data_IF_434749327602
#
_entry.id   IF_434749327602
#
_cell.length_a   1.000
_cell.length_b   1.000
_cell.length_c   1.000
_cell.angle_alpha   90.00
_cell.angle_beta   90.00
_cell.angle_gamma   90.00
#
_symmetry.space_group_name_H-M   'P 1'
#
loop_
_entity.id
_entity.type
_entity.pdbx_description
1 polymer ?
#
# COMPACT_ATOMS: atom_id res chain seq x y z
N UNK A 1 -68.93 53.79 24.65
CA UNK A 1 -68.00 54.92 24.00
C UNK A 1 -66.75 54.24 23.51
N UNK A 2 -66.99 54.30 22.00
CA UNK A 2 -66.55 54.76 21.37
C UNK A 2 -64.98 55.04 21.40
N UNK A 3 -63.69 54.05 20.36
CA UNK A 3 -62.57 54.43 20.05
C UNK A 3 -62.49 53.58 19.22
N UNK A 4 -62.38 53.75 17.73
CA UNK A 4 -61.92 53.26 16.26
C UNK A 4 -60.86 53.66 16.35
N UNK A 5 -59.54 52.91 16.62
CA UNK A 5 -57.97 52.99 15.45
C UNK A 5 -57.90 51.92 14.21
N UNK A 6 -57.89 52.97 13.36
CA UNK A 6 -57.51 52.71 12.17
C UNK A 6 -55.60 52.86 12.41
N UNK A 7 -55.21 51.44 11.70
CA UNK A 7 -53.88 51.79 11.58
C UNK A 7 -52.67 50.82 10.75
N UNK A 8 -53.12 51.71 9.41
CA UNK A 8 -51.96 51.38 8.10
C UNK A 8 -50.92 49.85 7.63
N UNK A 9 -51.63 49.13 6.24
CA UNK A 9 -50.50 48.64 5.73
C UNK A 9 -49.67 49.12 5.25
N UNK A 10 -48.46 48.26 5.53
CA UNK A 10 -47.49 48.05 5.59
C UNK A 10 -46.75 47.27 4.75
N UNK A 11 -46.60 46.95 3.35
CA UNK A 11 -45.84 46.46 2.83
C UNK A 11 -44.93 46.64 2.60
N UNK A 12 -44.18 45.54 2.89
CA UNK A 12 -42.32 45.14 2.68
C UNK A 12 -42.60 44.10 1.78
N UNK A 13 -41.31 44.50 0.48
CA UNK A 13 -41.18 43.14 -0.92
C UNK A 13 -40.49 42.57 -0.28
N UNK A 14 -41.07 41.33 -0.74
CA UNK A 14 -40.03 39.86 -0.42
C UNK A 14 -38.90 40.13 -1.40
N UNK A 15 -37.82 40.55 -0.69
CA UNK A 15 -36.46 39.84 -1.50
C UNK A 15 -36.14 39.13 -2.04
N UNK A 16 -36.60 38.26 -3.21
CA UNK A 16 -36.11 37.19 -3.88
C UNK A 16 -34.31 36.77 -3.55
N UNK A 17 -34.73 35.63 -2.86
CA UNK A 17 -33.28 35.14 -2.95
C UNK A 17 -33.18 34.55 -3.84
N UNK A 18 -32.43 35.12 -4.82
CA UNK A 18 -31.67 33.80 -6.27
C UNK A 18 -30.90 33.33 -5.38
N UNK A 19 -31.17 31.77 -5.49
CA UNK A 19 -30.65 30.73 -5.42
C UNK A 19 -29.45 30.63 -6.68
N UNK A 20 -28.40 30.86 -6.53
CA UNK A 20 -27.58 31.02 -7.54
C UNK A 20 -26.54 29.42 -7.27
N UNK A 21 -27.40 28.39 -7.17
CA UNK A 21 -26.92 26.88 -7.27
C UNK A 21 -26.47 26.14 -8.70
N UNK A 22 -26.25 27.04 -9.27
CA UNK A 22 -25.41 26.04 -10.60
C UNK A 22 -24.35 27.01 -10.93
N UNK A 23 -22.97 26.65 -10.54
CA UNK A 23 -22.12 26.01 -10.44
C UNK A 23 -21.17 24.75 -11.07
N UNK A 24 -21.42 25.08 -12.05
CA UNK A 24 -21.25 23.64 -12.92
C UNK A 24 -20.01 23.15 -12.25
N UNK A 25 -19.87 22.10 -11.31
CA UNK A 25 -18.38 21.51 -10.47
C UNK A 25 -18.13 20.63 -12.28
N UNK A 26 -17.94 21.35 -13.04
CA UNK A 26 -16.69 20.26 -13.97
C UNK A 26 -16.08 19.39 -13.28
N UNK A 27 -16.40 18.09 -12.76
CA UNK A 27 -15.18 17.14 -12.16
C UNK A 27 -14.08 17.58 -13.28
N UNK A 28 -12.98 17.81 -12.55
CA UNK A 28 -11.59 18.20 -12.97
C UNK A 28 -11.35 16.61 -13.17
N UNK A 29 -10.88 16.80 -14.37
CA UNK A 29 -10.16 15.17 -14.55
C UNK A 29 -8.49 15.30 -14.38
N UNK A 30 -8.21 15.14 -13.15
CA UNK A 30 -7.39 14.57 -13.10
C UNK A 30 -6.41 13.68 -13.75
N UNK A 31 -5.95 13.76 -15.03
CA UNK A 31 -5.41 12.60 -15.77
C UNK A 31 -4.73 11.35 -14.46
N UNK A 32 -5.18 10.41 -14.12
CA UNK A 32 -4.56 9.47 -13.58
C UNK A 32 -2.80 9.09 -13.59
N UNK A 33 -2.28 9.85 -12.91
CA UNK A 33 -0.62 9.94 -13.75
C UNK A 33 -0.54 8.51 -13.38
N UNK A 34 0.72 8.17 -14.65
CA UNK A 34 1.01 6.82 -14.96
C UNK A 34 2.27 6.43 -14.25
N UNK A 35 2.75 5.45 -14.03
CA UNK A 35 4.29 4.71 -13.31
C UNK A 35 5.54 6.03 -13.83
N UNK A 36 4.98 6.13 -14.87
CA UNK A 36 6.16 6.47 -16.10
C UNK A 36 6.43 8.27 -15.28
N UNK A 37 5.31 8.87 -14.89
CA UNK A 37 5.46 10.03 -14.30
C UNK A 37 5.85 10.03 -12.74
N UNK A 38 6.93 8.94 -12.01
CA UNK A 38 7.42 8.97 -11.01
C UNK A 38 8.63 8.52 -11.14
N UNK A 39 9.58 9.39 -10.79
CA UNK A 39 11.17 9.56 -10.91
C UNK A 39 11.86 9.80 -9.61
N UNK A 40 12.80 9.11 -9.09
CA UNK A 40 13.69 9.68 -8.17
C UNK A 40 14.92 10.28 -9.13
N UNK A 41 14.94 11.43 -8.20
CA UNK A 41 15.98 12.45 -8.69
C UNK A 41 16.69 13.27 -7.66
N UNK A 42 18.10 13.39 -7.76
CA UNK A 42 18.67 14.72 -6.83
C UNK A 42 19.11 15.83 -7.47
N UNK A 43 18.94 16.67 -6.33
CA UNK A 43 19.09 18.38 -7.15
C UNK A 43 18.07 19.37 -7.00
N UNK A 44 16.84 18.88 -6.68
CA UNK A 44 15.61 19.74 -7.32
C UNK A 44 15.64 19.93 -5.57
N UNK A 45 15.21 21.31 -5.31
CA UNK A 45 14.41 22.04 -4.49
C UNK A 45 13.31 21.54 -3.82
N UNK A 46 12.23 20.68 -4.90
CA UNK A 46 11.67 19.77 -3.89
C UNK A 46 11.60 18.01 -4.18
N UNK A 47 12.86 18.18 -3.80
CA UNK A 47 13.40 16.39 -3.61
C UNK A 47 12.73 15.84 -2.53
N UNK A 48 12.47 16.49 -1.50
CA UNK A 48 11.81 15.29 -0.26
C UNK A 48 10.25 15.29 -0.49
N UNK A 49 9.41 16.15 -0.92
CA UNK A 49 8.28 16.10 -1.84
C UNK A 49 8.08 14.97 -2.68
N UNK A 50 9.04 14.91 -3.15
CA UNK A 50 8.91 14.06 -4.98
C UNK A 50 9.43 12.76 -4.76
N UNK A 51 10.07 12.63 -3.77
CA UNK A 51 10.78 10.99 -3.45
C UNK A 51 9.22 10.56 -2.12
N UNK A 52 8.76 11.52 -1.73
CA UNK A 52 7.64 10.77 -0.59
C UNK A 52 6.78 10.13 -1.84
N UNK A 53 6.16 10.98 -2.78
CA UNK A 53 5.03 10.70 -3.66
C UNK A 53 5.53 9.81 -4.13
N UNK A 54 6.93 9.46 -5.22
CA UNK A 54 7.14 8.27 -5.59
C UNK A 54 7.05 7.15 -5.43
N UNK A 55 7.87 6.68 -3.91
CA UNK A 55 7.54 6.46 -3.12
C UNK A 55 6.52 5.71 -2.68
N UNK A 56 5.60 6.26 -2.52
CA UNK A 56 3.94 5.83 -2.31
C UNK A 56 3.46 5.81 -3.54
N UNK A 57 3.86 6.11 -4.46
CA UNK A 57 3.23 5.82 -5.99
C UNK A 57 3.96 4.23 -6.04
N UNK A 58 5.00 4.00 -6.28
CA UNK A 58 5.60 2.67 -6.55
C UNK A 58 5.06 1.56 -5.69
N UNK A 59 5.55 1.54 -4.67
CA UNK A 59 4.71 1.16 -3.01
C UNK A 59 3.22 0.64 -3.36
N UNK A 60 2.28 1.43 -3.78
CA UNK A 60 0.81 1.11 -4.08
C UNK A 60 0.74 0.11 -5.09
N UNK A 61 1.86 0.53 -6.56
CA UNK A 61 1.73 0.11 -7.69
C UNK A 61 2.65 -1.40 -7.28
N UNK A 62 3.15 -1.72 -6.95
CA UNK A 62 3.64 -3.10 -6.14
C UNK A 62 2.72 -3.92 -5.21
N UNK A 63 2.25 -3.33 -4.69
CA UNK A 63 1.18 -3.52 -3.69
C UNK A 63 -0.47 -4.58 -4.61
N UNK A 64 -0.74 -3.88 -6.04
CA UNK A 64 -1.90 -4.29 -6.38
C UNK A 64 -1.35 -5.12 -7.73
N UNK A 65 -0.26 -4.41 -8.61
CA UNK A 65 0.38 -5.51 -9.33
C UNK A 65 0.69 -6.92 -9.31
N UNK A 66 1.55 -7.16 -8.18
CA UNK A 66 2.64 -7.87 -8.09
C UNK A 66 1.55 -9.32 -7.05
N UNK A 67 2.26 -10.21 -7.24
CA UNK A 67 1.22 -11.43 -6.30
C UNK A 67 1.86 -11.65 -5.30
N UNK A 68 0.71 -11.48 -4.40
CA UNK A 68 1.24 -11.48 -2.74
C UNK A 68 1.90 -9.71 -2.95
N UNK A 69 1.78 -8.94 -3.36
CA UNK A 69 2.15 -7.67 -3.48
C UNK A 69 2.34 -6.89 -2.23
N UNK A 70 1.74 -7.12 -0.95
CA UNK A 70 1.19 -6.85 0.37
C UNK A 70 2.76 -7.07 1.17
N UNK A 71 3.10 -8.11 0.97
CA UNK A 71 4.20 -8.59 1.92
C UNK A 71 5.40 -7.94 1.64
N UNK A 72 5.46 -7.78 0.57
CA UNK A 72 6.81 -6.86 -0.34
C UNK A 72 6.90 -4.91 -0.16
N UNK A 73 5.42 -4.44 -0.23
CA UNK A 73 5.00 -3.64 -0.17
C UNK A 73 5.05 -2.86 1.60
N UNK A 74 4.65 -4.04 2.33
CA UNK A 74 4.79 -3.09 4.02
C UNK A 74 6.56 -3.10 4.42
N UNK A 75 7.51 -4.38 3.46
CA UNK A 75 8.87 -4.47 3.85
C UNK A 75 9.34 -2.87 3.25
N UNK A 76 8.97 -2.61 2.15
CA UNK A 76 9.19 -1.58 1.70
C UNK A 76 9.07 -0.35 2.03
N UNK A 77 7.83 -0.18 2.47
CA UNK A 77 7.16 0.88 3.68
C UNK A 77 8.07 0.89 4.73
N UNK A 78 8.56 0.30 5.63
CA UNK A 78 9.32 -0.32 7.06
C UNK A 78 10.82 -0.49 6.72
N UNK A 79 11.31 -0.44 5.43
CA UNK A 79 12.57 -0.65 5.09
C UNK A 79 13.10 -1.98 6.01
N UNK A 80 12.56 -2.45 6.09
CA UNK A 80 13.00 -4.59 6.80
C UNK A 80 11.98 -5.16 5.67
N UNK A 81 12.94 -6.37 5.84
CA UNK A 81 12.81 -7.57 5.60
C UNK A 81 11.77 -8.24 6.66
N UNK A 82 10.56 -8.73 6.46
CA UNK A 82 9.95 -9.88 7.22
C UNK A 82 10.58 -11.03 7.74
N UNK A 83 10.49 -10.76 8.90
CA UNK A 83 10.81 -12.33 9.64
C UNK A 83 9.97 -13.68 9.31
N UNK A 84 10.36 -14.15 8.15
CA UNK A 84 9.54 -15.15 7.54
C UNK A 84 9.43 -16.54 8.62
N UNK A 85 10.42 -16.70 9.19
CA UNK A 85 10.38 -17.86 10.33
C UNK A 85 8.79 -17.78 11.05
N UNK A 86 8.29 -16.22 10.97
CA UNK A 86 7.21 -16.31 11.51
C UNK A 86 5.78 -16.80 10.73
N UNK A 87 6.72 -17.30 9.61
CA UNK A 87 5.20 -17.70 8.44
C UNK A 87 5.43 -19.42 8.41
N UNK A 88 6.66 -19.93 9.04
CA UNK A 88 6.60 -21.38 9.17
C UNK A 88 5.94 -21.94 9.83
N UNK A 89 4.89 -23.17 9.82
CA UNK A 89 3.77 -23.76 10.54
C UNK A 89 4.35 -24.27 11.49
N UNK A 90 4.14 -24.77 13.02
CA UNK A 90 4.19 -25.53 13.82
C UNK A 90 3.30 -26.60 13.76
N UNK A 91 4.41 -27.68 14.03
CA UNK A 91 3.86 -29.38 13.92
C UNK A 91 3.16 -29.71 15.15
N UNK A 92 2.31 -29.46 14.86
CA UNK A 92 1.42 -30.21 16.15
C UNK A 92 1.44 -32.01 16.33
N UNK A 93 1.33 -32.28 18.10
CA UNK A 93 1.12 -33.92 18.26
C UNK A 93 -0.42 -33.81 19.12
N UNK A 94 -0.78 -34.99 18.98
CA UNK A 94 -2.54 -35.12 19.85
C UNK A 94 -1.83 -35.59 20.94
N UNK A 95 -2.41 -35.19 22.04
CA UNK A 95 -2.68 -35.69 23.36
C UNK A 95 -3.56 -36.21 23.74
N UNK A 96 -4.59 -37.19 23.22
CA UNK A 96 -5.10 -38.30 23.37
C UNK A 96 -4.78 -39.72 23.94
N UNK A 97 -5.56 -40.46 24.57
CA UNK A 97 -4.56 -41.45 25.33
C UNK A 97 -5.17 -42.77 24.34
N UNK A 98 -6.13 -42.69 23.71
CA UNK A 98 -6.46 -43.60 23.02
C UNK A 98 -5.20 -43.68 21.79
N UNK A 99 -4.67 -45.24 21.50
CA UNK A 99 -3.98 -45.57 20.58
C UNK A 99 -3.78 -45.49 19.36
N UNK A 100 -5.63 -45.63 18.95
CA UNK A 100 -6.18 -45.49 17.60
C UNK A 100 -5.98 -44.05 17.46
N UNK A 101 -6.86 -43.57 17.71
CA UNK A 101 -7.36 -41.87 18.05
C UNK A 101 -5.85 -41.35 17.70
N UNK A 102 -5.11 -41.16 18.64
CA UNK A 102 -4.15 -40.45 18.81
C UNK A 102 -2.93 -41.18 17.27
N UNK A 103 -3.09 -42.26 16.48
CA UNK A 103 -2.16 -42.16 15.49
C UNK A 103 -3.06 -41.79 13.92
N UNK A 104 -4.44 -41.91 14.59
CA UNK A 104 -4.90 -41.15 13.35
C UNK A 104 -4.90 -39.67 13.01
N UNK A 105 -5.12 -39.11 14.55
CA UNK A 105 -4.67 -37.51 14.48
C UNK A 105 -3.34 -36.78 14.39
N UNK A 106 -2.27 -37.74 15.01
CA UNK A 106 -1.25 -37.34 13.87
C UNK A 106 -0.60 -37.45 12.99
N UNK A 107 -1.51 -38.09 12.39
CA UNK A 107 -1.48 -38.61 10.75
C UNK A 107 -2.17 -37.08 9.39
N UNK A 108 -3.18 -36.47 10.62
CA UNK A 108 -3.97 -35.69 10.06
C UNK A 108 -3.33 -34.53 10.13
N UNK A 109 -2.33 -34.64 11.84
CA UNK A 109 -2.00 -33.00 11.86
C UNK A 109 -0.15 -33.01 10.69
N UNK A 110 0.31 -34.18 10.75
CA UNK A 110 1.18 -34.51 9.61
C UNK A 110 0.80 -33.88 8.10
N UNK A 111 -0.73 -34.35 7.67
CA UNK A 111 -0.74 -33.98 6.71
C UNK A 111 -1.15 -32.19 6.56
N UNK A 112 -2.10 -31.85 7.00
CA UNK A 112 -1.72 -30.64 7.45
C UNK A 112 -0.71 -29.63 7.37
N UNK A 113 0.12 -30.47 8.38
CA UNK A 113 1.64 -29.34 8.24
C UNK A 113 2.11 -29.19 7.30
N UNK A 114 2.24 -30.42 6.28
CA UNK A 114 3.13 -30.43 5.18
C UNK A 114 2.29 -29.66 4.13
N UNK A 115 0.67 -29.74 3.85
CA UNK A 115 0.10 -28.65 3.35
C UNK A 115 0.43 -26.77 3.55
N UNK A 116 0.49 -26.94 4.87
CA UNK A 116 0.78 -25.36 5.31
C UNK A 116 2.44 -24.97 5.29
N UNK A 117 3.35 -25.97 5.12
CA UNK A 117 4.81 -25.69 4.89
C UNK A 117 5.03 -25.63 3.51
N UNK A 118 4.40 -26.60 2.48
CA UNK A 118 4.14 -25.73 1.40
C UNK A 118 4.12 -24.54 0.57
N UNK A 119 2.71 -24.43 1.80
CA UNK A 119 2.30 -22.90 1.24
C UNK A 119 3.33 -21.91 2.02
N UNK A 120 3.62 -21.64 2.71
CA UNK A 120 5.03 -20.74 3.56
C UNK A 120 6.08 -20.64 2.85
N UNK A 121 6.72 -21.92 1.96
CA UNK A 121 7.65 -22.03 0.84
C UNK A 121 7.20 -21.12 -0.28
N UNK A 122 6.24 -21.67 -0.50
CA UNK A 122 5.59 -20.79 -2.09
C UNK A 122 5.65 -19.59 -1.74
N UNK A 123 4.61 -19.11 -0.24
CA UNK A 123 4.81 -17.50 -0.17
C UNK A 123 6.25 -16.74 -0.38
N UNK A 124 7.69 -17.80 0.46
CA UNK A 124 8.59 -17.08 0.70
C UNK A 124 9.28 -16.88 -0.87
N UNK A 125 9.44 -17.90 -1.36
CA UNK A 125 10.06 -17.62 -2.92
C UNK A 125 8.83 -16.63 -3.51
N UNK A 126 7.54 -16.40 -3.57
CA UNK A 126 6.78 -15.19 -3.90
C UNK A 126 7.91 -14.04 -3.73
N UNK A 127 8.29 -13.82 -2.88
CA UNK A 127 8.32 -13.16 -1.70
C UNK A 127 9.51 -12.49 -2.35
N UNK A 128 10.59 -13.24 -2.37
CA UNK A 128 11.88 -13.16 -3.18
C UNK A 128 11.95 -12.28 -4.54
N UNK A 129 11.42 -13.37 -5.33
CA UNK A 129 10.92 -12.63 -6.27
C UNK A 129 10.11 -11.54 -6.55
N UNK A 130 9.75 -11.20 -5.96
CA UNK A 130 8.84 -9.83 -5.74
C UNK A 130 9.85 -8.92 -5.48
N UNK A 131 11.00 -8.88 -4.43
CA UNK A 131 12.21 -8.29 -4.13
C UNK A 131 13.01 -7.92 -5.18
N UNK A 132 13.22 -8.83 -5.96
CA UNK A 132 13.74 -8.74 -7.48
C UNK A 132 13.50 -7.67 -8.05
N UNK A 133 12.09 -7.95 -8.37
CA UNK A 133 11.36 -7.18 -9.64
C UNK A 133 11.36 -5.89 -8.68
N UNK A 134 11.18 -5.52 -7.56
CA UNK A 134 11.05 -4.15 -6.86
C UNK A 134 12.32 -3.41 -6.65
N UNK A 135 13.38 -3.94 -7.08
CA UNK A 135 14.59 -3.69 -7.00
C UNK A 135 15.28 -2.98 -8.45
N UNK A 136 14.46 -4.10 -9.12
CA UNK A 136 14.63 -3.49 -10.94
C UNK A 136 13.89 -2.51 -11.00
N UNK A 137 12.76 -2.05 -10.61
CA UNK A 137 11.57 -1.30 -11.28
C UNK A 137 11.94 -0.14 -10.21
N UNK A 138 12.67 0.55 -8.94
CA UNK A 138 13.08 1.31 -8.19
C UNK A 138 14.05 1.72 -8.98
N UNK A 139 15.20 0.93 -9.17
CA UNK A 139 16.19 0.88 -10.04
C UNK A 139 16.00 1.85 -11.23
N UNK A 140 15.41 1.45 -12.08
CA UNK A 140 14.51 2.29 -13.35
C UNK A 140 14.16 3.47 -13.03
N UNK A 141 13.26 3.71 -12.14
CA UNK A 141 12.83 4.97 -11.97
C UNK A 141 13.97 6.20 -11.22
N UNK A 142 14.67 5.75 -10.67
CA UNK A 142 16.20 6.17 -10.27
C UNK A 142 16.93 7.30 -11.47
N UNK A 143 16.80 8.47 -11.56
CA UNK A 143 17.80 8.78 -12.91
C UNK A 143 19.13 8.82 -12.68
N UNK A 144 20.03 9.13 -13.95
CA UNK A 144 21.48 9.05 -14.23
C UNK A 144 22.17 9.12 -12.68
N UNK A 145 21.94 10.29 -12.37
CA UNK A 145 22.69 11.19 -11.29
C UNK A 145 22.28 10.39 -9.96
N UNK A 146 21.24 9.94 -10.27
CA UNK A 146 20.81 9.08 -8.77
C UNK A 146 21.43 7.73 -8.64
N UNK A 147 21.23 7.19 -9.84
CA UNK A 147 22.15 5.67 -9.90
C UNK A 147 23.28 5.89 -9.60
N UNK A 148 24.24 6.79 -10.75
CA UNK A 148 25.96 7.19 -10.07
C UNK A 148 25.97 7.29 -8.64
N UNK A 149 25.06 8.11 -7.85
CA UNK A 149 25.72 8.49 -6.53
C UNK A 149 24.89 7.18 -5.99
N UNK A 150 24.65 6.33 -5.58
CA UNK A 150 24.34 4.79 -5.24
C UNK A 150 25.48 4.08 -5.55
N UNK A 151 25.60 3.94 -6.94
CA UNK A 151 26.92 3.03 -7.33
C UNK A 151 28.03 3.29 -6.62
N UNK A 152 28.31 4.70 -6.19
CA UNK A 152 29.59 5.74 -5.69
C UNK A 152 29.55 5.48 -4.46
N UNK A 153 28.56 4.90 -3.64
CA UNK A 153 28.82 4.54 -2.20
C UNK A 153 29.37 3.09 -2.09
N UNK A 154 30.15 3.04 -0.92
CA UNK A 154 31.20 2.19 -0.42
C UNK A 154 30.47 0.86 -0.52
N UNK A 155 29.43 1.14 0.41
CA UNK A 155 28.25 -0.26 0.83
C UNK A 155 27.12 -0.83 -0.58
N UNK A 156 27.58 -0.20 -1.62
CA UNK A 156 26.11 -0.86 -2.44
C UNK A 156 26.40 -2.06 -3.31
N UNK A 157 27.82 -2.39 -3.02
CA UNK A 157 27.86 -4.04 -3.31
C UNK A 157 27.27 -4.90 -2.47
N UNK A 158 27.35 -4.40 -1.17
CA UNK A 158 27.23 -5.40 -0.13
C UNK A 158 25.63 -5.28 0.01
N UNK A 159 24.96 -4.24 -0.40
CA UNK A 159 23.65 -3.70 0.11
C UNK A 159 22.61 -4.41 -1.15
N UNK A 160 23.48 -4.75 -1.90
CA UNK A 160 22.64 -5.40 -3.43
C UNK A 160 22.68 -7.64 -3.20
N UNK A 161 23.11 -7.62 -2.01
CA UNK A 161 23.37 -8.99 -1.92
C UNK A 161 22.38 -9.30 -1.02
N UNK A 162 22.15 -8.19 0.06
CA UNK A 162 21.75 -8.46 1.76
C UNK A 162 20.32 -8.05 1.84
#
# INVERSE_FOLDING_TARGET
>A
MSGRYQGRRGGRGGRGYRNNTNKDFKPINKKKKTLEEYYFYVGSAKQASNYESSADFIINHIKKEYDRGRDIAESLHELQKPDTDTWMPTLRASIDTDPTVLATENKQFEMEYKAKLSEALHRIRIYDDNLVKSYALIWERCNTAMQSRLEQRKDYKTSIYN
#
